data_IF_949238131192
#
_entry.id   IF_949238131192
#
_cell.length_a   1.000
_cell.length_b   1.000
_cell.length_c   1.000
_cell.angle_alpha   90.00
_cell.angle_beta   90.00
_cell.angle_gamma   90.00
#
_symmetry.space_group_name_H-M   'P 1'
#
loop_
_entity.id
_entity.type
_entity.pdbx_description
1 polymer ?
#
# COMPACT_ATOMS: atom_id res chain seq x y z
N UNK A 1 -6.13 1.04 9.63
CA UNK A 1 -5.42 1.54 9.40
C UNK A 1 -5.85 2.37 8.20
N UNK A 2 -5.44 3.83 7.98
CA UNK A 2 -5.98 5.02 7.12
C UNK A 2 -4.71 5.09 6.25
N UNK A 3 -4.70 4.73 5.06
CA UNK A 3 -3.91 5.45 3.85
C UNK A 3 -3.95 7.03 3.99
N UNK A 4 -2.78 7.07 2.92
CA UNK A 4 -2.94 8.98 2.61
C UNK A 4 -2.03 9.08 1.12
N UNK A 5 -2.53 9.63 0.04
CA UNK A 5 -1.96 9.91 -0.80
C UNK A 5 -1.56 11.66 -1.16
N UNK A 6 -0.44 11.25 -1.52
CA UNK A 6 -0.10 13.05 -1.84
C UNK A 6 -0.20 13.70 -3.35
N UNK A 7 -0.34 14.56 -3.55
CA UNK A 7 -0.53 15.69 -4.77
C UNK A 7 0.47 16.92 -4.47
N UNK A 8 1.51 16.88 -5.57
CA UNK A 8 1.83 18.33 -6.01
C UNK A 8 1.13 18.98 -6.19
N UNK A 9 1.67 20.30 -5.58
CA UNK A 9 0.44 21.66 -6.23
C UNK A 9 1.51 21.42 -7.35
N UNK A 10 0.12 22.10 -8.59
CA UNK A 10 -0.05 22.58 -10.02
C UNK A 10 0.82 23.43 -9.77
N UNK A 11 1.95 23.89 -10.04
CA UNK A 11 2.62 25.50 -10.29
C UNK A 11 1.51 26.44 -10.66
N UNK A 12 1.02 26.96 -10.23
CA UNK A 12 -0.16 28.01 -10.93
C UNK A 12 -0.04 28.57 -11.56
N UNK A 13 -1.05 28.41 -12.63
CA UNK A 13 -1.02 28.33 -14.35
C UNK A 13 -0.86 30.42 -14.19
N UNK A 14 0.04 31.34 -13.22
CA UNK A 14 -0.10 32.67 -13.35
C UNK A 14 0.94 33.32 -13.99
N UNK A 15 2.50 32.37 -14.72
CA UNK A 15 2.83 32.96 -15.25
C UNK A 15 2.78 32.95 -16.83
N UNK A 16 1.60 32.90 -17.82
CA UNK A 16 1.20 33.25 -19.06
C UNK A 16 1.80 34.58 -19.10
N UNK A 17 3.04 35.40 -19.35
CA UNK A 17 3.04 36.46 -20.34
C UNK A 17 4.62 36.79 -21.04
N UNK A 18 5.08 36.17 -21.98
CA UNK A 18 6.15 37.04 -23.02
C UNK A 18 7.53 36.66 -22.50
N UNK A 19 7.97 35.72 -22.72
CA UNK A 19 9.56 35.70 -23.42
C UNK A 19 9.97 34.83 -22.40
N UNK A 20 10.62 33.88 -23.21
CA UNK A 20 12.14 33.32 -22.65
C UNK A 20 11.72 31.52 -22.27
N UNK A 21 11.87 31.07 -23.54
CA UNK A 21 12.70 29.00 -23.43
C UNK A 21 11.62 28.62 -22.27
N UNK A 22 10.47 28.03 -22.47
CA UNK A 22 9.44 27.17 -22.14
C UNK A 22 10.04 26.00 -22.35
N UNK A 23 11.24 25.37 -21.25
CA UNK A 23 11.61 23.62 -21.58
C UNK A 23 10.54 23.38 -20.52
N UNK A 24 10.03 22.03 -20.63
CA UNK A 24 9.11 21.09 -19.88
C UNK A 24 7.66 20.89 -20.36
N UNK A 25 7.62 21.21 -21.46
CA UNK A 25 5.77 20.29 -21.79
C UNK A 25 6.25 18.91 -21.52
N UNK A 26 5.41 17.67 -20.68
CA UNK A 26 5.59 16.86 -20.64
C UNK A 26 6.61 15.41 -21.61
N UNK A 27 7.86 15.63 -22.08
CA UNK A 27 7.80 14.48 -22.59
C UNK A 27 8.28 12.97 -22.52
N UNK A 28 8.36 13.19 -21.00
CA UNK A 28 8.37 11.79 -20.28
C UNK A 28 7.75 10.92 -19.77
N UNK A 29 6.56 11.37 -19.60
CA UNK A 29 5.30 10.37 -18.85
C UNK A 29 4.84 10.73 -17.52
N UNK A 30 4.39 10.75 -16.28
CA UNK A 30 4.37 10.78 -14.94
C UNK A 30 5.64 10.75 -13.96
N UNK A 31 5.98 11.28 -12.99
CA UNK A 31 6.55 10.82 -11.82
C UNK A 31 8.08 11.41 -12.49
N UNK A 32 9.55 10.51 -11.82
CA UNK A 32 10.43 10.43 -12.14
C UNK A 32 11.40 9.66 -12.10
N UNK A 33 12.24 10.01 -12.79
CA UNK A 33 13.22 8.64 -13.33
C UNK A 33 13.97 7.95 -12.38
N UNK A 34 14.33 8.46 -11.21
CA UNK A 34 14.99 8.32 -9.83
C UNK A 34 14.43 8.65 -8.87
N UNK A 35 14.71 8.09 -7.84
CA UNK A 35 13.90 8.49 -6.60
C UNK A 35 14.86 9.91 -5.94
N UNK A 36 15.77 10.01 -6.26
CA UNK A 36 16.49 11.30 -6.28
C UNK A 36 16.21 12.43 -7.03
N UNK A 37 15.78 12.16 -8.25
CA UNK A 37 14.98 13.40 -8.99
C UNK A 37 13.73 13.49 -8.03
N UNK A 38 12.76 12.41 -7.47
CA UNK A 38 11.73 12.49 -6.84
C UNK A 38 11.72 13.57 -5.65
N UNK A 39 12.91 13.40 -4.87
CA UNK A 39 12.84 14.32 -3.92
C UNK A 39 13.65 15.95 -4.08
N UNK A 40 14.05 15.60 -5.35
CA UNK A 40 13.82 16.81 -5.75
C UNK A 40 12.82 17.78 -6.29
N UNK A 41 11.87 16.91 -6.48
CA UNK A 41 10.55 17.68 -6.98
C UNK A 41 10.21 18.41 -6.46
N UNK A 42 8.68 19.19 -6.87
CA UNK A 42 7.84 20.15 -5.88
C UNK A 42 7.42 19.84 -4.66
N UNK A 43 7.47 20.13 -3.00
CA UNK A 43 6.59 20.01 -2.25
C UNK A 43 4.89 19.42 -2.89
N UNK A 44 4.59 18.44 -1.73
CA UNK A 44 3.05 17.97 -2.07
C UNK A 44 2.18 19.35 -1.53
N UNK A 45 1.03 19.48 -2.52
CA UNK A 45 0.40 21.00 -1.42
C UNK A 45 -1.38 20.43 -1.18
N UNK A 46 -1.00 19.12 -1.13
CA UNK A 46 -2.46 18.65 -1.27
C UNK A 46 -2.69 17.34 -0.57
N UNK A 47 -2.88 16.83 0.42
CA UNK A 47 -3.05 14.95 0.77
C UNK A 47 -4.09 14.75 0.53
N UNK A 48 -4.85 13.47 0.50
CA UNK A 48 -5.84 12.64 0.11
C UNK A 48 -6.01 11.65 1.67
N UNK A 49 -6.70 11.76 2.46
CA UNK A 49 -7.11 10.32 3.74
C UNK A 49 -8.10 10.22 3.11
N UNK A 50 -7.92 8.63 3.09
CA UNK A 50 -9.23 7.61 3.32
C UNK A 50 -9.81 8.06 5.06
N UNK A 51 -11.13 8.19 4.90
CA UNK A 51 -12.08 8.52 6.72
C UNK A 51 -13.13 6.74 6.63
N UNK A 52 -12.92 6.34 7.71
CA UNK A 52 -13.89 5.13 8.03
C UNK A 52 -14.69 5.83 9.34
N UNK A 53 -16.10 4.93 8.74
CA UNK A 53 -17.09 5.04 9.70
C UNK A 53 -16.99 3.87 10.30
N UNK A 54 -16.79 2.48 9.45
CA UNK A 54 -16.99 1.42 9.91
C UNK A 54 -16.72 0.94 11.20
N UNK A 55 -17.09 0.57 11.89
CA UNK A 55 -16.68 0.21 13.50
C UNK A 55 -17.23 1.21 14.39
N UNK A 56 -17.69 2.70 14.05
CA UNK A 56 -17.15 3.87 14.70
C UNK A 56 -19.22 4.10 15.33
N UNK A 57 -19.87 2.87 15.01
CA UNK A 57 -21.33 2.93 15.18
C UNK A 57 -22.41 3.93 14.38
N UNK A 58 -21.61 4.34 13.50
CA UNK A 58 -22.30 5.67 12.82
C UNK A 58 -22.73 4.92 11.39
N UNK A 59 -23.72 4.54 10.89
CA UNK A 59 -24.58 4.43 9.60
C UNK A 59 -24.25 4.77 8.58
N UNK A 60 -22.94 5.89 8.13
CA UNK A 60 -22.66 6.91 7.18
C UNK A 60 -21.51 6.28 5.83
N UNK A 61 -21.33 6.72 4.97
CA UNK A 61 -20.32 6.14 4.35
C UNK A 61 -19.12 6.64 4.57
N UNK A 62 -18.00 6.07 4.40
CA UNK A 62 -17.08 6.34 4.40
C UNK A 62 -16.74 7.22 3.40
N UNK A 63 -15.49 8.40 3.46
CA UNK A 63 -15.05 9.45 2.43
C UNK A 63 -13.90 9.45 2.43
N UNK A 64 -13.50 9.96 1.37
CA UNK A 64 -12.25 10.75 0.86
C UNK A 64 -11.97 11.91 1.53
N UNK A 65 -10.73 12.19 2.48
CA UNK A 65 -10.54 13.64 2.89
C UNK A 65 -10.05 14.64 1.83
N UNK A 66 -9.70 15.66 1.74
CA UNK A 66 -8.69 16.40 1.07
C UNK A 66 -8.20 17.79 1.87
N UNK A 67 -6.82 17.57 1.99
CA UNK A 67 -6.50 18.41 3.12
C UNK A 67 -5.37 19.30 2.43
N UNK A 68 -5.63 20.67 2.95
CA UNK A 68 -4.52 21.43 2.35
C UNK A 68 -3.57 21.29 3.18
N UNK A 69 -2.09 21.15 2.07
CA UNK A 69 -0.63 21.03 2.98
C UNK A 69 0.22 22.47 2.54
N UNK A 70 0.04 23.17 1.51
CA UNK A 70 0.71 24.55 1.49
C UNK A 70 0.84 25.40 2.44
N UNK A 71 1.43 25.76 3.30
CA UNK A 71 1.91 26.91 4.31
C UNK A 71 1.91 28.05 4.13
N UNK A 72 1.50 28.51 3.21
CA UNK A 72 1.46 29.60 2.56
C UNK A 72 -0.65 29.69 2.55
N UNK A 73 -1.02 28.60 2.13
CA UNK A 73 -2.21 29.04 2.16
C UNK A 73 -3.17 29.06 3.15
N UNK A 74 -4.48 29.95 2.97
CA UNK A 74 -5.07 30.30 4.29
C UNK A 74 -6.24 29.23 5.08
N UNK A 75 -6.18 28.26 3.79
CA UNK A 75 -6.28 26.95 4.73
C UNK A 75 -5.71 25.83 5.31
N UNK A 76 -4.18 26.10 5.03
CA UNK A 76 -3.57 25.14 5.33
C UNK A 76 -3.59 24.38 6.82
N UNK A 77 -3.36 22.98 6.75
CA UNK A 77 -3.96 21.89 7.93
C UNK A 77 -5.36 22.02 7.95
N UNK A 78 -5.98 22.54 7.14
CA UNK A 78 -7.79 22.26 7.27
C UNK A 78 -7.83 21.02 5.86
N UNK A 79 -8.90 20.70 6.63
CA UNK A 79 -9.69 19.36 5.41
C UNK A 79 -10.61 20.77 5.14
N UNK A 80 -10.53 20.40 2.96
CA UNK A 80 -10.71 21.72 2.30
C UNK A 80 -11.62 21.13 1.46
N UNK A 81 -11.95 19.40 1.43
CA UNK A 81 -13.20 18.69 1.09
C UNK A 81 -13.26 17.67 1.60
N UNK A 82 -14.81 16.95 1.18
CA UNK A 82 -15.18 15.81 1.65
C UNK A 82 -15.48 14.94 0.56
N UNK A 83 -15.29 14.11 -0.11
CA UNK A 83 -16.04 13.02 -0.80
C UNK A 83 -16.41 11.49 0.00
N UNK A 84 -17.91 12.27 -0.09
CA UNK A 84 -18.66 10.72 0.39
C UNK A 84 -18.60 9.47 -0.49
N UNK A 85 -18.58 8.24 -0.37
CA UNK A 85 -18.64 7.31 -1.10
C UNK A 85 -20.21 7.23 -1.30
N UNK A 86 -20.61 6.60 -2.22
CA UNK A 86 -21.87 6.44 -2.44
C UNK A 86 -22.65 5.00 -1.47
N UNK A 87 -21.80 4.29 -0.85
CA UNK A 87 -22.63 2.59 -0.17
C UNK A 87 -21.83 3.15 1.14
N UNK A 88 -22.75 2.19 2.48
CA UNK A 88 -22.02 2.35 3.79
C UNK A 88 -21.12 0.75 3.94
N UNK A 89 -20.40 0.95 4.95
CA UNK A 89 -19.88 -0.57 4.98
C UNK A 89 -19.21 -0.92 4.27
N UNK A 90 -18.14 0.25 3.67
CA UNK A 90 -16.96 -0.06 2.62
C UNK A 90 -15.46 -0.68 3.13
N UNK A 91 -14.92 -0.03 4.16
CA UNK A 91 -14.12 -0.06 5.43
C UNK A 91 -13.12 0.76 4.13
N UNK A 92 -12.89 1.81 3.60
CA UNK A 92 -11.70 2.48 2.91
C UNK A 92 -10.31 2.11 3.76
N UNK A 93 -9.57 1.54 2.74
CA UNK A 93 -8.45 1.11 3.60
C UNK A 93 -6.96 1.38 2.97
N UNK A 94 -6.49 1.32 2.38
CA UNK A 94 -5.41 1.23 1.19
C UNK A 94 -6.06 2.07 0.02
N UNK A 95 -4.94 3.10 -0.72
CA UNK A 95 -4.86 3.87 -1.87
C UNK A 95 -3.61 3.70 -2.36
N UNK A 96 -3.59 3.86 -4.09
CA UNK A 96 -2.64 3.97 -4.36
C UNK A 96 -3.40 4.67 -6.23
N UNK A 97 -2.18 5.25 -6.79
CA UNK A 97 -2.57 5.85 -8.05
C UNK A 97 -2.61 5.27 -9.53
N UNK A 98 -3.25 5.34 -10.25
CA UNK A 98 -3.81 4.74 -11.35
C UNK A 98 -2.34 4.47 -12.74
N UNK A 99 -1.37 5.47 -12.51
CA UNK A 99 0.08 5.86 -12.76
C UNK A 99 0.70 6.49 -12.18
N UNK A 100 2.51 5.96 -11.58
CA UNK A 100 3.14 6.68 -11.34
C UNK A 100 4.72 6.92 -12.06
N UNK A 101 5.69 6.99 -11.42
CA UNK A 101 7.16 6.79 -11.79
C UNK A 101 7.11 5.48 -12.39
N UNK A 102 6.57 4.32 -12.27
CA UNK A 102 6.67 3.08 -12.72
C UNK A 102 6.75 2.99 -14.95
N UNK A 103 5.79 4.32 -15.05
CA UNK A 103 5.38 5.06 -16.43
C UNK A 103 6.22 6.04 -16.86
N UNK A 104 7.28 5.97 -16.16
CA UNK A 104 8.01 7.27 -16.62
C UNK A 104 9.00 6.74 -18.06
N UNK A 105 8.93 7.99 -18.83
CA UNK A 105 9.19 7.72 -20.57
C UNK A 105 7.90 7.15 -21.23
N UNK A 106 7.00 6.85 -20.62
CA UNK A 106 5.64 7.17 -21.23
C UNK A 106 4.65 8.37 -21.41
N UNK A 107 4.67 8.85 -22.37
CA UNK A 107 4.30 10.57 -22.36
C UNK A 107 2.19 10.38 -22.62
N UNK A 108 2.16 9.42 -23.11
CA UNK A 108 0.28 8.84 -22.58
C UNK A 108 0.10 8.45 -21.18
N UNK A 109 1.02 8.24 -20.29
CA UNK A 109 0.52 7.70 -18.95
C UNK A 109 0.19 9.37 -18.02
N UNK A 110 -0.73 9.30 -17.36
CA UNK A 110 -1.04 10.33 -16.54
C UNK A 110 -1.75 9.88 -15.23
N UNK A 111 -0.85 10.23 -13.80
CA UNK A 111 -1.12 10.48 -12.69
C UNK A 111 -2.81 11.05 -12.61
N UNK A 112 -3.76 10.24 -12.58
CA UNK A 112 -4.47 11.05 -12.12
C UNK A 112 -6.17 10.55 -11.64
N UNK A 113 -5.76 9.35 -11.52
CA UNK A 113 -7.09 8.63 -10.28
C UNK A 113 -6.42 8.24 -9.57
N UNK A 114 -6.45 8.17 -8.19
CA UNK A 114 -6.98 7.63 -7.10
C UNK A 114 -7.67 6.29 -6.92
N UNK A 115 -7.05 5.41 -6.59
CA UNK A 115 -8.11 3.72 -6.84
C UNK A 115 -7.76 3.55 -5.22
N UNK A 116 -9.27 2.99 -4.73
CA UNK A 116 -9.60 3.01 -3.12
C UNK A 116 -10.43 1.79 -2.84
N UNK A 117 -9.55 0.95 -2.92
CA UNK A 117 -9.93 -0.67 -2.52
C UNK A 117 -10.48 -0.34 -1.00
N UNK A 118 -11.72 -1.33 -1.17
CA UNK A 118 -13.28 -1.17 -0.01
C UNK A 118 -13.03 -2.25 0.41
N UNK A 119 -12.27 -2.47 1.82
CA UNK A 119 -11.93 -3.76 2.29
C UNK A 119 -13.02 -4.49 2.52
N UNK A 120 -14.20 -4.38 3.07
CA UNK A 120 -15.00 -4.62 3.58
C UNK A 120 -16.29 -5.59 2.30
N UNK A 121 -16.53 -4.35 1.76
CA UNK A 121 -17.05 -3.96 0.64
C UNK A 121 -17.04 -4.98 -0.80
N UNK A 122 -15.75 -5.49 -1.27
CA UNK A 122 -15.04 -5.71 -1.52
C UNK A 122 -15.22 -4.39 -2.99
N UNK A 123 -15.65 -3.46 -2.95
CA UNK A 123 -15.93 -2.60 -3.83
C UNK A 123 -14.11 -2.21 -3.90
N UNK A 124 -13.91 -1.22 -5.73
CA UNK A 124 -12.93 0.07 -5.75
C UNK A 124 -13.20 1.23 -5.91
N UNK A 125 -13.35 1.89 -5.51
CA UNK A 125 -13.33 3.59 -6.02
C UNK A 125 -12.23 4.26 -6.93
N UNK A 126 -12.60 4.80 -8.05
CA UNK A 126 -11.91 5.29 -8.76
C UNK A 126 -12.26 7.00 -8.52
N UNK A 127 -11.02 7.67 -8.36
CA UNK A 127 -11.81 8.95 -8.07
C UNK A 127 -10.74 9.61 -8.86
N UNK A 128 -11.35 10.62 -9.52
CA UNK A 128 -10.48 11.67 -10.50
C UNK A 128 -10.65 12.98 -10.12
N UNK A 129 -9.56 13.36 -10.05
CA UNK A 129 -8.51 14.86 -9.30
C UNK A 129 -8.11 15.49 -10.10
N UNK A 130 -8.27 15.00 -12.08
CA UNK A 130 -7.55 15.84 -13.01
C UNK A 130 -8.15 17.35 -12.81
N UNK A 131 -9.64 17.28 -12.53
CA UNK A 131 -10.34 18.65 -13.41
C UNK A 131 -10.38 19.64 -11.69
N UNK A 132 -10.24 18.86 -10.48
CA UNK A 132 -9.94 19.90 -9.20
C UNK A 132 -9.30 19.05 -8.11
N UNK A 133 -8.19 19.23 -7.90
CA UNK A 133 -7.71 18.15 -7.08
C UNK A 133 -7.80 18.68 -5.42
N UNK A 134 -8.22 20.12 -5.59
CA UNK A 134 -9.03 20.29 -4.05
C UNK A 134 -10.36 19.75 -4.08
N UNK A 135 -11.05 19.62 -4.93
CA UNK A 135 -12.28 18.81 -4.46
C UNK A 135 -12.74 17.86 -5.51
N UNK A 136 -11.96 16.80 -5.46
CA UNK A 136 -11.90 15.26 -6.16
C UNK A 136 -13.68 14.93 -6.36
N UNK A 137 -13.63 14.00 -7.53
CA UNK A 137 -14.74 13.59 -7.86
C UNK A 137 -14.94 11.98 -7.82
N UNK A 138 -15.81 11.06 -7.62
CA UNK A 138 -16.14 9.86 -8.02
C UNK A 138 -16.36 9.64 -9.68
N UNK A 139 -15.11 8.93 -10.15
CA UNK A 139 -15.30 8.84 -11.71
C UNK A 139 -15.73 7.45 -11.59
N UNK A 140 -15.08 6.03 -11.60
CA UNK A 140 -16.17 4.98 -11.24
C UNK A 140 -16.13 4.01 -9.98
N UNK A 141 -16.61 2.74 -9.88
CA UNK A 141 -17.30 2.11 -9.02
C UNK A 141 -16.73 0.25 -9.93
N UNK A 142 -15.83 0.03 -9.45
CA UNK A 142 -15.61 -1.61 -10.07
C UNK A 142 -16.49 -2.54 -8.82
N UNK A 143 -17.58 -3.20 -9.16
CA UNK A 143 -18.32 -3.84 -8.75
C UNK A 143 -18.07 -5.61 -7.85
N UNK A 144 -18.08 -5.59 -6.71
CA UNK A 144 -18.13 -6.49 -5.77
C UNK A 144 -17.73 -8.04 -7.08
N UNK A 145 -19.13 -7.72 -7.10
CA UNK A 145 -19.69 -8.98 -8.76
C UNK A 145 -18.96 -9.41 -9.83
N UNK A 146 -18.12 -8.11 -10.22
CA UNK A 146 -17.51 -8.21 -11.04
C UNK A 146 -16.18 -8.59 -10.92
N UNK A 147 -15.61 -8.63 -9.71
CA UNK A 147 -14.63 -9.30 -9.26
C UNK A 147 -14.61 -10.43 -8.65
N UNK A 148 -15.66 -10.56 -8.07
CA UNK A 148 -16.24 -12.37 -8.20
C UNK A 148 -16.09 -13.38 -8.86
N UNK A 149 -16.98 -12.80 -10.38
CA UNK A 149 -17.32 -13.63 -11.17
C UNK A 149 -16.14 -13.94 -11.87
N UNK A 150 -15.40 -12.73 -12.23
CA UNK A 150 -13.82 -13.11 -12.97
C UNK A 150 -12.84 -13.40 -12.20
N UNK A 151 -12.72 -13.56 -10.86
CA UNK A 151 -11.09 -14.16 -10.88
C UNK A 151 -11.54 -14.95 -9.32
N UNK A 152 -12.96 -14.57 -8.40
CA UNK A 152 -12.92 -15.27 -7.48
C UNK A 152 -12.62 -14.35 -6.13
N UNK A 153 -11.77 -13.70 -6.03
CA UNK A 153 -11.69 -12.95 -5.33
C UNK A 153 -12.36 -12.23 -4.76
N UNK A 154 -12.12 -11.31 -3.10
CA UNK A 154 -12.84 -10.40 -2.38
C UNK A 154 -11.48 -9.53 -1.32
N UNK A 155 -12.36 -8.58 -1.10
CA UNK A 155 -11.33 -8.15 0.45
C UNK A 155 -9.89 -7.56 -0.22
N UNK A 156 -10.16 -6.32 -1.27
CA UNK A 156 -9.17 -5.68 -2.00
C UNK A 156 -8.72 -5.27 -0.99
N UNK A 157 -7.27 -4.73 -1.31
CA UNK A 157 -6.17 -4.20 -0.10
C UNK A 157 -4.91 -2.85 -0.43
N UNK A 158 -3.76 -3.58 -1.04
CA UNK A 158 -3.25 -2.46 -1.26
C UNK A 158 -3.26 -2.65 -3.22
N UNK A 159 -3.11 -1.51 -3.46
CA UNK A 159 -3.46 -1.56 -4.75
C UNK A 159 -1.92 -0.56 -5.78
N UNK A 160 -1.35 -1.47 -6.61
CA UNK A 160 0.20 -0.72 -7.56
C UNK A 160 -0.30 -0.25 -8.96
N UNK A 161 0.33 0.61 -9.38
CA UNK A 161 0.13 1.24 -11.11
C UNK A 161 1.79 0.12 -11.47
N UNK A 162 0.78 -0.62 -12.68
CA UNK A 162 2.00 -1.04 -13.42
C UNK A 162 2.38 -0.39 -14.49
N UNK A 163 3.95 -0.82 -14.91
CA UNK A 163 4.53 -0.14 -16.39
C UNK A 163 3.79 -0.36 -17.67
N UNK A 164 2.78 -1.35 -17.50
CA UNK A 164 2.13 -2.53 -18.55
C UNK A 164 0.70 -1.22 -18.60
N UNK A 165 0.89 -0.25 -17.95
CA UNK A 165 -0.36 0.58 -17.82
C UNK A 165 -1.78 -0.14 -17.22
N UNK A 166 -1.82 -1.05 -16.63
CA UNK A 166 -2.68 -2.00 -15.76
C UNK A 166 -2.65 -1.67 -14.22
N UNK A 167 -3.11 -1.88 -13.09
CA UNK A 167 -3.14 -1.55 -11.80
C UNK A 167 -3.45 -3.00 -11.08
N UNK A 168 -2.69 -3.51 -10.04
CA UNK A 168 -2.81 -4.63 -9.47
C UNK A 168 -3.04 -4.33 -8.06
N UNK A 169 -4.38 -5.16 -8.13
CA UNK A 169 -4.49 -4.60 -6.02
C UNK A 169 -4.23 -6.21 -5.64
N UNK A 170 -3.91 -6.29 -4.49
CA UNK A 170 -4.06 -7.63 -3.63
C UNK A 170 -5.30 -7.66 -2.87
N UNK A 171 -5.66 -9.17 -3.16
CA UNK A 171 -6.91 -9.06 -2.47
C UNK A 171 -6.86 -11.01 -1.42
N UNK A 172 -7.70 -10.67 0.61
CA UNK A 172 -7.45 -11.39 1.30
C UNK A 172 -8.10 -12.37 1.51
N UNK A 173 -9.12 -12.77 0.47
CA UNK A 173 -9.74 -14.09 0.49
C UNK A 173 -11.07 -13.82 -0.82
N UNK A 174 -11.75 -15.19 -0.40
CA UNK A 174 -13.32 -15.03 -1.32
C UNK A 174 -13.68 -14.34 -0.78
N UNK A 175 -15.39 -14.52 -1.19
CA UNK A 175 -16.61 -13.73 -1.01
C UNK A 175 -16.93 -14.25 0.33
N UNK A 176 -16.69 -15.12 0.90
CA UNK A 176 -17.54 -16.01 1.93
C UNK A 176 -16.21 -16.05 3.18
N UNK A 177 -14.95 -15.31 2.94
CA UNK A 177 -13.77 -14.64 3.69
C UNK A 177 -13.31 -16.10 3.79
N UNK A 178 -12.76 -16.59 3.32
CA UNK A 178 -11.95 -18.28 3.48
C UNK A 178 -10.34 -17.37 2.78
N UNK A 179 -8.89 -17.76 3.30
CA UNK A 179 -8.04 -17.47 2.51
C UNK A 179 -7.51 -18.36 1.64
N UNK A 180 -8.04 -18.85 0.99
CA UNK A 180 -7.65 -20.08 -0.32
C UNK A 180 -8.20 -19.06 -1.45
N UNK A 181 -9.47 -17.95 -1.26
CA UNK A 181 -9.33 -17.01 -1.92
C UNK A 181 -8.94 -15.95 -2.65
N UNK A 182 -7.56 -15.78 -1.91
CA UNK A 182 -6.56 -14.68 -2.02
C UNK A 182 -6.07 -14.56 -2.94
N UNK A 183 -5.57 -13.31 -3.33
CA UNK A 183 -4.88 -13.32 -4.87
C UNK A 183 -4.36 -11.92 -5.26
N UNK A 184 -4.05 -11.83 -6.59
CA UNK A 184 -3.71 -10.44 -6.97
C UNK A 184 -4.98 -10.23 -7.81
N UNK A 185 -5.81 -9.20 -8.30
CA UNK A 185 -6.62 -8.39 -9.14
C UNK A 185 -6.15 -7.65 -10.53
N UNK A 186 -6.06 -7.96 -11.62
CA UNK A 186 -5.75 -6.92 -12.33
C UNK A 186 -6.87 -6.17 -12.82
N UNK A 187 -6.65 -5.03 -12.90
CA UNK A 187 -7.76 -3.90 -13.74
C UNK A 187 -6.57 -3.31 -14.82
N UNK A 188 -7.76 -3.36 -16.35
CA UNK A 188 -6.95 -2.53 -16.92
C UNK A 188 -7.19 -0.80 -16.66
N UNK A 189 -6.95 -0.21 -17.99
CA UNK A 189 -6.51 1.56 -18.15
C UNK A 189 -7.39 2.35 -17.58
N UNK A 190 -8.69 1.40 -17.98
CA UNK A 190 -10.31 2.01 -18.24
C UNK A 190 -10.96 0.87 -17.03
N UNK A 191 -10.25 0.83 -15.68
CA UNK A 191 -10.65 0.03 -14.31
C UNK A 191 -11.57 -0.93 -14.77
N UNK A 192 -11.72 -1.82 -15.99
CA UNK A 192 -11.85 -2.82 -15.82
C UNK A 192 -11.50 -4.19 -15.22
N UNK A 193 -12.44 -5.20 -14.99
CA UNK A 193 -11.26 -6.59 -14.23
C UNK A 193 -11.52 -7.46 -15.39
N UNK A 194 -9.49 -7.06 -15.48
CA UNK A 194 -9.26 -8.34 -16.01
C UNK A 194 -9.56 -9.76 -15.87
N UNK A 195 -8.61 -10.54 -14.56
CA UNK A 195 -8.62 -11.38 -14.22
C UNK A 195 -7.68 -11.31 -12.82
N UNK A 196 -6.78 -12.05 -12.42
CA UNK A 196 -5.82 -12.69 -11.64
C UNK A 196 -4.17 -12.56 -12.14
N UNK A 197 -3.65 -12.29 -12.11
CA UNK A 197 -2.12 -11.58 -12.17
C UNK A 197 -1.36 -12.88 -12.31
N UNK A 198 -1.42 -13.73 -10.91
CA UNK A 198 -0.57 -14.84 -10.16
C UNK A 198 -1.24 -16.17 -11.37
N UNK A 199 -0.11 -16.94 -11.90
CA UNK A 199 -0.28 -18.34 -12.52
C UNK A 199 -1.50 -18.92 -11.86
N UNK A 200 -2.18 -19.97 -12.37
CA UNK A 200 -3.36 -20.87 -11.35
C UNK A 200 -2.33 -21.92 -11.14
N UNK A 201 -2.55 -21.69 -9.49
CA UNK A 201 -1.84 -22.93 -8.78
C UNK A 201 -0.95 -22.19 -7.89
N UNK A 202 -0.79 -20.75 -8.18
CA UNK A 202 0.30 -20.01 -7.35
C UNK A 202 -0.29 -18.80 -6.41
N UNK A 203 -1.55 -19.08 -5.93
CA UNK A 203 -2.08 -18.67 -5.02
C UNK A 203 -1.54 -18.97 -3.89
N UNK A 204 -0.91 -17.88 -2.91
CA UNK A 204 -0.27 -17.85 -1.53
C UNK A 204 -1.21 -18.34 -0.71
N UNK A 205 -0.92 -18.93 0.80
CA UNK A 205 -1.64 -19.73 1.50
C UNK A 205 -2.47 -18.40 2.44
N UNK A 206 -1.97 -17.15 2.50
CA UNK A 206 -2.75 -15.70 2.85
C UNK A 206 -2.15 -14.51 1.82
N UNK A 207 -2.77 -14.00 1.77
CA UNK A 207 -3.11 -12.45 1.07
C UNK A 207 -2.59 -11.62 2.42
N UNK A 208 -2.28 -10.40 1.79
CA UNK A 208 -2.21 -8.61 2.29
C UNK A 208 -1.66 -7.68 1.62
N UNK A 209 -0.23 -7.13 1.61
CA UNK A 209 0.66 -6.49 0.95
C UNK A 209 1.49 -7.01 -0.04
N UNK A 210 1.78 -6.39 -1.19
CA UNK A 210 2.50 -6.92 -1.90
C UNK A 210 3.18 -5.29 -2.86
N UNK A 211 4.40 -5.92 -3.14
CA UNK A 211 5.73 -4.91 -3.67
C UNK A 211 6.37 -5.52 -4.56
N UNK A 212 7.04 -5.12 -5.60
CA UNK A 212 7.70 -5.78 -6.90
C UNK A 212 8.87 -4.83 -7.31
N UNK A 213 9.79 -5.75 -7.75
CA UNK A 213 11.06 -4.98 -8.18
C UNK A 213 11.68 -5.29 -9.53
N UNK A 214 11.48 -5.03 -10.32
CA UNK A 214 11.14 -5.07 -12.01
C UNK A 214 13.17 -5.60 -12.51
N UNK A 215 13.75 -4.77 -11.87
CA UNK A 215 14.73 -5.42 -12.29
C UNK A 215 15.76 -5.94 -11.84
N UNK A 216 14.95 -7.05 -10.83
CA UNK A 216 15.68 -8.40 -10.16
C UNK A 216 14.60 -9.18 -10.35
N UNK A 217 13.74 -9.08 -11.34
CA UNK A 217 12.46 -10.16 -11.91
C UNK A 217 11.86 -10.41 -10.76
N UNK A 218 11.33 -9.84 -9.40
CA UNK A 218 10.63 -10.41 -8.60
C UNK A 218 9.20 -9.76 -7.88
N UNK A 219 8.50 -10.00 -7.34
CA UNK A 219 7.48 -9.55 -6.34
C UNK A 219 7.78 -10.12 -5.39
N UNK A 220 7.43 -9.60 -4.37
CA UNK A 220 7.62 -10.06 -2.76
C UNK A 220 6.01 -9.77 -2.12
N UNK A 221 4.79 -10.40 -1.55
CA UNK A 221 3.64 -10.21 -1.16
C UNK A 221 4.02 -10.70 0.65
N UNK A 222 3.19 -10.11 1.32
CA UNK A 222 3.23 -10.66 2.67
C UNK A 222 2.05 -11.42 3.41
N UNK A 223 1.96 -11.39 4.34
CA UNK A 223 0.36 -12.52 4.42
C UNK A 223 -0.19 -12.11 5.67
N UNK A 224 -0.88 -11.49 5.54
CA UNK A 224 -2.30 -10.99 7.14
C UNK A 224 -2.94 -12.48 7.96
N UNK A 225 -4.17 -12.69 7.42
CA UNK A 225 -5.22 -13.68 7.52
C UNK A 225 -6.26 -13.78 6.98
N UNK A 226 -7.02 -14.76 7.12
CA UNK A 226 -8.31 -14.95 6.53
C UNK A 226 -8.98 -13.89 6.92
N UNK A 227 -10.35 -13.45 5.97
CA UNK A 227 -11.14 -12.05 6.03
C UNK A 227 -11.92 -12.75 7.29
N UNK A 228 -12.75 -13.72 7.00
CA UNK A 228 -13.29 -14.44 8.58
C UNK A 228 -13.06 -14.75 10.04
N UNK A 229 -11.58 -14.62 10.26
CA UNK A 229 -11.10 -14.75 11.17
C UNK A 229 -10.61 -13.38 11.72
N UNK A 230 -10.85 -12.28 11.36
CA UNK A 230 -10.41 -10.57 11.48
C UNK A 230 -11.87 -9.86 11.38
N UNK A 231 -12.52 -10.38 10.60
CA UNK A 231 -13.99 -9.44 10.30
C UNK A 231 -14.48 -9.08 11.60
N UNK A 232 -14.66 -10.12 12.99
CA UNK A 232 -14.96 -9.70 13.97
C UNK A 232 -14.08 -9.19 15.42
N UNK A 233 -13.15 -8.41 14.76
CA UNK A 233 -11.79 -8.12 15.84
C UNK A 233 -10.69 -9.04 16.18
N UNK A 234 -9.94 -8.69 16.26
CA UNK A 234 -8.97 -9.73 16.98
C UNK A 234 -9.01 -10.65 18.26
N UNK A 235 -8.87 -12.36 17.72
CA UNK A 235 -8.80 -13.17 19.17
C UNK A 235 -7.41 -13.52 18.92
N UNK A 236 -6.57 -14.20 19.62
CA UNK A 236 -5.29 -14.66 20.19
C UNK A 236 -5.63 -15.88 19.73
N UNK A 237 -6.34 -16.39 19.92
CA UNK A 237 -7.04 -18.52 19.70
C UNK A 237 -6.77 -18.37 18.64
N UNK A 238 -7.44 -17.62 17.80
CA UNK A 238 -6.81 -17.40 16.04
C UNK A 238 -5.66 -17.69 15.29
N UNK A 239 -4.55 -17.07 16.27
CA UNK A 239 -3.21 -17.26 16.28
C UNK A 239 -3.18 -18.58 15.80
N UNK A 240 -3.22 -19.33 17.08
CA UNK A 240 -2.52 -20.51 17.78
C UNK A 240 -3.40 -21.58 16.65
N UNK A 241 -4.55 -21.37 16.18
CA UNK A 241 -5.45 -21.81 15.11
C UNK A 241 -5.18 -21.91 14.20
N UNK A 242 -3.76 -21.33 13.33
CA UNK A 242 -3.17 -20.71 12.48
C UNK A 242 -4.05 -20.29 11.33
N UNK A 243 -5.09 -19.27 11.83
CA UNK A 243 -5.38 -18.58 10.63
C UNK A 243 -5.07 -16.83 10.58
N UNK A 244 -3.80 -16.96 11.02
CA UNK A 244 -3.07 -15.64 10.41
C UNK A 244 -2.01 -16.31 9.91
N UNK A 245 -0.92 -15.46 9.29
CA UNK A 245 -0.16 -15.98 8.31
C UNK A 245 1.69 -15.10 9.70
N UNK A 246 2.58 -16.14 8.87
CA UNK A 246 3.90 -15.44 8.66
C UNK A 246 4.93 -15.70 7.77
N UNK A 247 4.43 -15.41 6.62
CA UNK A 247 5.11 -16.04 5.38
C UNK A 247 5.12 -14.75 4.05
N UNK A 248 6.52 -14.75 3.82
CA UNK A 248 6.39 -13.65 2.81
C UNK A 248 6.46 -14.68 1.18
N UNK A 249 6.36 -14.69 0.43
CA UNK A 249 5.85 -15.48 -0.73
C UNK A 249 6.69 -14.52 -1.96
N UNK A 250 7.68 -15.03 -2.69
CA UNK A 250 8.46 -14.31 -3.77
C UNK A 250 7.81 -15.05 -5.41
N UNK A 251 7.48 -13.88 -5.95
CA UNK A 251 7.16 -14.85 -6.97
C UNK A 251 7.94 -14.47 -8.32
N UNK A 252 8.07 -14.73 -9.24
CA UNK A 252 8.69 -14.25 -10.38
C UNK A 252 8.01 -12.81 -11.41
N UNK A 253 8.52 -12.15 -11.61
CA UNK A 253 8.01 -11.31 -12.14
C UNK A 253 8.58 -11.02 -13.10
N UNK A 254 7.73 -10.69 -14.59
CA UNK A 254 6.15 -10.64 -14.39
C UNK A 254 5.20 -11.75 -14.23
N UNK A 255 5.61 -12.67 -14.15
CA UNK A 255 5.44 -14.02 -14.82
C UNK A 255 4.09 -14.49 -14.16
N UNK A 256 4.11 -14.20 -12.84
CA UNK A 256 3.34 -14.73 -11.84
C UNK A 256 3.54 -15.93 -11.07
N UNK A 257 4.33 -16.49 -10.90
CA UNK A 257 4.80 -17.82 -10.77
C UNK A 257 5.20 -17.44 -9.25
N UNK A 258 4.88 -18.35 -8.12
CA UNK A 258 5.14 -18.54 -6.82
C UNK A 258 6.69 -19.64 -7.15
N UNK A 259 7.82 -18.68 -6.63
CA UNK A 259 8.86 -19.51 -6.56
C UNK A 259 9.69 -20.04 -5.51
N UNK A 260 9.39 -19.12 -4.37
CA UNK A 260 9.88 -19.58 -2.87
C UNK A 260 8.67 -18.56 -1.62
N UNK A 261 8.32 -19.36 -0.78
CA UNK A 261 7.52 -19.31 0.17
C UNK A 261 8.82 -19.56 1.48
N UNK A 262 8.95 -17.61 2.18
CA UNK A 262 10.29 -17.44 3.25
C UNK A 262 8.71 -17.69 4.95
N UNK A 263 9.19 -18.46 5.72
CA UNK A 263 8.45 -19.09 7.00
C UNK A 263 9.66 -18.03 8.14
N UNK A 264 8.82 -16.58 8.47
CA UNK A 264 9.29 -15.55 9.29
C UNK A 264 9.36 -16.61 10.55
N UNK A 265 8.47 -17.55 10.98
CA UNK A 265 8.45 -18.42 12.10
C UNK A 265 8.16 -17.40 13.00
N UNK A 266 8.24 -17.50 14.47
CA UNK A 266 7.06 -17.01 15.57
C UNK A 266 7.92 -15.42 15.96
N UNK A 267 8.97 -14.92 14.88
CA UNK A 267 9.24 -13.76 15.02
C UNK A 267 8.91 -12.83 13.34
N UNK A 268 8.28 -13.38 12.89
CA UNK A 268 7.48 -12.52 11.66
C UNK A 268 5.90 -12.82 11.78
N UNK A 269 5.14 -12.88 12.97
CA UNK A 269 3.61 -12.97 12.89
C UNK A 269 2.86 -12.00 12.22
N UNK A 270 1.93 -11.78 11.43
CA UNK A 270 1.07 -10.95 10.84
C UNK A 270 1.95 -10.31 10.30
N UNK A 271 3.14 -10.53 8.98
CA UNK A 271 3.83 -9.59 8.28
C UNK A 271 3.19 -8.70 7.46
N UNK A 272 2.96 -7.54 7.88
CA UNK A 272 1.88 -6.73 7.15
C UNK A 272 2.41 -5.76 6.06
N UNK A 273 2.71 -4.54 6.11
CA UNK A 273 3.53 -3.67 4.88
C UNK A 273 5.16 -4.69 4.40
N UNK A 274 5.30 -4.62 3.36
CA UNK A 274 6.36 -4.75 2.31
C UNK A 274 6.74 -3.58 1.35
N UNK A 275 7.94 -3.60 1.60
CA UNK A 275 8.69 -2.56 0.86
C UNK A 275 10.21 -2.99 0.28
N UNK A 276 10.17 -2.94 -0.86
CA UNK A 276 11.45 -2.79 -1.24
C UNK A 276 12.29 -1.51 -1.26
N UNK A 277 13.74 -1.30 -1.09
CA UNK A 277 14.21 0.12 -0.78
C UNK A 277 14.19 0.67 -2.33
N UNK A 278 14.28 1.78 -2.54
CA UNK A 278 13.77 2.68 -3.63
C UNK A 278 14.66 2.79 -4.64
N UNK A 279 16.28 2.62 -4.62
CA UNK A 279 16.88 1.56 -5.30
C UNK A 279 16.47 0.96 -6.38
N UNK A 280 16.22 0.66 -7.43
CA UNK A 280 15.80 -0.43 -8.07
C UNK A 280 16.75 -1.35 -8.34
N UNK A 281 18.31 -0.93 -8.29
CA UNK A 281 19.43 -1.65 -8.50
C UNK A 281 19.54 -2.69 -7.34
N UNK A 282 18.77 -2.65 -6.01
CA UNK A 282 19.00 -2.98 -4.99
C UNK A 282 17.97 -4.61 -4.46
N UNK A 283 18.25 -5.55 -4.27
CA UNK A 283 17.66 -6.55 -3.96
C UNK A 283 17.33 -6.85 -2.32
N UNK A 284 16.91 -6.08 -1.69
CA UNK A 284 16.49 -6.39 -0.49
C UNK A 284 15.47 -5.08 -0.16
N UNK A 285 14.90 -5.58 1.03
CA UNK A 285 13.99 -5.15 1.90
C UNK A 285 13.09 -5.34 2.74
N UNK A 286 12.05 -4.87 3.77
CA UNK A 286 11.51 -4.76 4.95
C UNK A 286 10.47 -5.25 4.78
N UNK A 287 9.99 -5.99 5.43
CA UNK A 287 8.28 -6.35 6.03
C UNK A 287 8.21 -6.24 7.85
N UNK A 288 7.11 -4.91 7.98
CA UNK A 288 6.71 -5.04 9.18
C UNK A 288 6.22 -5.79 9.92
N UNK A 289 6.58 -6.73 11.02
CA UNK A 289 5.59 -7.98 11.74
C UNK A 289 4.78 -7.57 12.72
N UNK A 290 3.36 -7.08 12.64
CA UNK A 290 2.67 -6.47 13.52
C UNK A 290 3.11 -7.05 14.92
N UNK A 291 2.31 -8.35 15.10
CA UNK A 291 1.82 -9.10 16.40
C UNK A 291 3.45 -9.59 17.36
N UNK A 292 4.45 -9.45 16.19
CA UNK A 292 5.96 -9.39 17.18
C UNK A 292 6.69 -8.67 17.02
N UNK A 293 6.07 -7.55 16.38
CA UNK A 293 6.43 -5.92 16.63
C UNK A 293 8.32 -6.15 15.77
N UNK A 294 8.61 -7.49 15.32
CA UNK A 294 10.04 -6.83 14.13
C UNK A 294 9.57 -6.04 13.12
N UNK A 295 10.87 -5.58 12.72
CA UNK A 295 11.35 -5.38 11.44
C UNK A 295 12.18 -6.63 11.04
N UNK A 296 12.06 -7.25 9.63
CA UNK A 296 12.80 -8.21 9.19
C UNK A 296 13.03 -8.03 7.69
N UNK A 297 14.61 -7.85 7.54
CA UNK A 297 14.93 -7.53 6.19
C UNK A 297 14.52 -8.95 5.64
N UNK A 298 14.67 -8.78 4.47
CA UNK A 298 14.55 -9.44 3.66
C UNK A 298 15.44 -9.58 2.37
N UNK A 299 16.09 -10.40 1.75
CA UNK A 299 17.36 -10.26 0.45
C UNK A 299 17.68 -11.38 -0.32
N UNK A 300 17.98 -11.10 -1.24
CA UNK A 300 18.44 -12.02 -2.36
C UNK A 300 20.01 -12.45 -1.90
N UNK A 301 20.13 -14.10 -2.01
CA UNK A 301 21.43 -14.53 -1.66
C UNK A 301 21.96 -14.73 -2.93
N UNK A 302 23.62 -15.29 -2.61
CA UNK A 302 23.79 -14.89 -3.83
C UNK A 302 23.92 -16.10 -4.73
N UNK A 303 23.06 -17.57 -4.34
CA UNK A 303 22.43 -18.47 -4.91
C UNK A 303 21.25 -18.15 -5.85
N UNK A 304 21.04 -16.86 -5.58
CA UNK A 304 19.45 -16.12 -6.24
C UNK A 304 18.59 -16.57 -5.55
N UNK A 305 18.58 -17.27 -4.35
CA UNK A 305 17.37 -17.30 -3.76
C UNK A 305 17.33 -16.27 -2.93
N UNK A 306 16.10 -16.27 -2.06
CA UNK A 306 15.44 -15.01 -0.83
C UNK A 306 15.96 -15.72 0.63
N UNK A 307 16.51 -14.84 0.95
CA UNK A 307 16.37 -15.17 2.53
C UNK A 307 15.89 -13.61 3.84
N UNK A 308 15.69 -14.46 5.03
CA UNK A 308 15.33 -12.90 5.69
C UNK A 308 16.20 -12.83 7.10
N UNK A 309 16.53 -11.81 7.78
CA UNK A 309 16.94 -12.14 8.92
C UNK A 309 16.01 -10.55 10.13
N UNK A 310 15.91 -11.09 10.94
CA UNK A 310 14.90 -9.53 12.14
C UNK A 310 16.27 -8.77 12.43
N UNK A 311 15.85 -7.08 12.14
CA UNK A 311 17.19 -6.06 12.16
C UNK A 311 16.66 -5.19 13.24
N UNK A 312 15.35 -5.23 13.48
CA UNK A 312 14.69 -4.01 14.39
C UNK A 312 13.78 -5.25 15.19
N UNK A 313 14.25 -5.27 16.96
CA UNK A 313 13.25 -5.21 17.66
C UNK A 313 12.24 -4.68 18.96
N UNK A 314 11.16 -4.13 18.87
CA UNK A 314 10.68 -3.50 19.65
C UNK A 314 10.35 -4.31 21.18
N UNK A 315 11.05 -3.90 21.68
CA UNK A 315 10.34 -4.93 23.58
C UNK A 315 9.04 -4.56 23.75
N UNK A 316 8.24 -5.12 24.30
CA UNK A 316 7.00 -5.24 25.26
C UNK A 316 7.07 -4.19 25.73
N UNK A 317 6.40 -3.65 26.84
CA UNK A 317 5.95 -2.89 27.90
C UNK A 317 5.45 -3.41 28.48
N UNK A 318 5.72 -3.21 30.19
CA UNK A 318 4.78 -3.86 30.82
C UNK A 318 3.54 -2.54 31.46
N UNK A 319 2.37 -3.05 30.84
CA UNK A 319 1.86 -1.90 32.05
C UNK A 319 0.31 -2.69 32.68
N UNK A 320 -0.15 -1.14 33.09
CA UNK A 320 -1.23 -1.69 33.83
C UNK A 320 -3.09 -1.19 33.05
N UNK A 321 -3.98 -2.37 33.77
CA UNK A 321 -5.19 -1.87 32.45
C UNK A 321 -5.11 -2.29 31.58
N UNK A 322 -4.30 -3.28 30.74
CA UNK A 322 -3.60 -3.57 29.82
C UNK A 322 -4.62 -5.28 29.47
N UNK A 323 -5.55 -5.87 28.31
CA UNK A 323 -5.76 -7.06 28.34
C UNK A 323 -4.54 -8.06 28.28
N UNK A 324 -3.73 -7.62 28.03
CA UNK A 324 -2.35 -8.61 28.62
C UNK A 324 -1.27 -8.17 28.91
N UNK A 325 -0.35 -9.19 29.92
CA UNK A 325 0.21 -9.14 30.76
C UNK A 325 1.47 -7.80 30.11
N UNK A 326 1.60 -7.98 28.80
CA UNK A 326 2.86 -7.23 28.25
C UNK A 326 2.20 -6.65 27.02
N UNK A 327 2.25 -5.29 26.35
CA UNK A 327 1.76 -4.95 25.37
C UNK A 327 3.26 -4.38 24.20
N UNK A 328 2.40 -5.40 23.29
CA UNK A 328 3.52 -5.19 22.15
C UNK A 328 3.50 -3.87 21.70
N UNK A 329 4.58 -3.70 21.28
CA UNK A 329 4.12 -2.33 20.13
C UNK A 329 3.35 -2.64 18.81
N UNK A 330 2.94 -3.17 18.37
CA UNK A 330 2.13 -3.56 17.20
C UNK A 330 2.79 -2.81 15.79
N UNK A 331 3.57 -3.10 15.00
CA UNK A 331 4.12 -2.75 13.73
C UNK A 331 3.34 -2.66 13.09
N UNK A 332 2.68 -1.41 12.41
CA UNK A 332 0.94 -1.89 11.55
C UNK A 332 2.15 -1.28 10.21
N UNK A 333 2.60 -0.07 10.12
CA UNK A 333 2.95 0.26 9.13
C UNK A 333 4.32 0.96 8.74
N UNK A 334 5.10 1.05 7.95
CA UNK A 334 6.44 1.49 8.04
C UNK A 334 6.41 2.17 6.28
N UNK A 335 7.14 3.17 5.92
CA UNK A 335 7.87 4.00 5.02
C UNK A 335 9.33 4.04 5.25
N UNK A 336 10.41 3.83 4.15
CA UNK A 336 11.78 4.24 3.69
C UNK A 336 11.27 5.48 3.00
N UNK A 337 12.76 6.34 3.15
CA UNK A 337 12.88 7.78 2.48
C UNK A 337 13.47 7.54 1.47
N UNK A 338 12.99 8.35 0.21
CA UNK A 338 13.37 8.10 -1.13
C UNK A 338 15.19 8.20 -1.67
N UNK A 339 15.54 8.27 -0.41
CA UNK A 339 17.34 7.84 -0.39
C UNK A 339 17.53 6.61 -0.02
N UNK A 340 16.60 6.06 0.56
CA UNK A 340 16.86 4.87 1.23
C UNK A 340 17.86 5.09 2.34
N UNK A 341 17.95 6.39 3.38
CA UNK A 341 18.98 6.86 4.33
C UNK A 341 18.07 6.42 5.32
N UNK A 342 16.19 6.46 5.49
CA UNK A 342 15.81 6.38 6.83
C UNK A 342 14.35 5.48 6.77
N UNK A 343 14.02 4.48 7.68
CA UNK A 343 12.95 3.78 8.02
C UNK A 343 12.39 4.81 9.01
N UNK A 344 10.90 4.49 8.47
CA UNK A 344 9.60 5.32 9.87
C UNK A 344 8.49 4.20 10.25
N UNK A 345 8.75 3.83 11.34
CA UNK A 345 7.86 2.71 11.80
C UNK A 345 6.68 3.42 12.76
N UNK A 346 5.36 3.02 12.78
CA UNK A 346 4.10 3.13 14.07
C UNK A 346 4.04 2.07 14.97
N UNK A 347 4.55 2.38 16.18
CA UNK A 347 3.71 1.05 16.92
C UNK A 347 2.72 1.57 17.04
N UNK A 348 1.41 1.01 16.98
CA UNK A 348 0.05 1.48 16.96
C UNK A 348 0.03 1.00 18.36
N UNK A 349 0.07 0.10 19.59
CA UNK A 349 -0.22 0.12 20.57
C UNK A 349 0.62 0.96 21.78
N UNK A 350 2.22 1.31 21.58
CA UNK A 350 2.86 1.79 21.88
C UNK A 350 2.65 3.23 21.97
N UNK A 351 1.83 4.01 20.58
CA UNK A 351 1.89 5.75 20.74
C UNK A 351 2.65 6.15 20.04
N UNK A 352 3.79 5.27 19.69
CA UNK A 352 4.95 5.98 19.11
C UNK A 352 5.23 6.02 17.14
N UNK A 353 6.14 7.13 16.91
CA UNK A 353 6.68 6.41 15.43
C UNK A 353 8.01 6.51 15.64
N UNK A 354 8.89 5.48 15.31
CA UNK A 354 10.17 5.59 15.19
C UNK A 354 10.93 6.02 14.04
N UNK A 355 12.01 6.28 13.84
CA UNK A 355 13.30 6.71 12.55
C UNK A 355 13.99 5.57 12.91
N UNK A 356 14.87 5.01 12.31
CA UNK A 356 15.98 4.53 12.19
C UNK A 356 17.11 4.54 11.17
N UNK A 357 18.10 4.91 11.50
CA UNK A 357 18.99 5.20 10.13
C UNK A 357 19.28 3.71 9.35
N UNK A 358 19.10 3.30 7.98
CA UNK A 358 19.26 1.85 7.32
C UNK A 358 20.31 2.47 6.28
N UNK A 359 21.04 2.72 6.13
CA UNK A 359 22.50 3.46 5.51
C UNK A 359 23.42 2.16 5.61
N UNK A 360 23.20 1.08 6.29
CA UNK A 360 23.19 -0.10 6.39
C UNK A 360 22.17 -0.88 6.48
N UNK A 361 21.29 -1.67 5.77
CA UNK A 361 19.81 -2.17 6.21
C UNK A 361 19.98 -3.31 7.08
N UNK A 362 21.41 -4.46 7.45
CA UNK A 362 21.41 -4.90 8.36
C UNK A 362 22.11 -4.36 9.81
N UNK A 363 21.92 -3.61 9.71
CA UNK A 363 21.63 -2.75 11.33
C UNK A 363 21.54 -1.46 11.45
N UNK A 364 20.51 -1.23 11.52
CA UNK A 364 19.56 -0.27 11.33
C UNK A 364 19.81 0.20 12.99
N UNK A 365 19.92 1.61 13.21
CA UNK A 365 20.51 2.38 14.25
C UNK A 365 19.79 3.91 14.57
#
# INVERSE_FOLDING_TARGET
>A
MATAAVESGLLSDKSRSVGGNGCCAHKNGPGYATPIEAMSGPKESLIYVTCVYNGTGKQKPDYLATIDLDPNSPTYSKVIHRLPMPYVSDELHHSGWNSCSSCHGDPSAVRRFLVLPSLLSSRIYVIDTEKNPRAPQLHKVVKPADIEQKTGLAFPHTSHCLASGEIMVSCLGDKDGNAAGNGFLLLDSEFNVKGRWEKPGHSPAFGYDFWYQPRHKTMISSSWGAPCAFRGGFNLQHVSDGLYGRHLNVYSWPDGELKQTLDLGDTGLLPLETRFLHDPSKDTGFVGSALSSNMVRFFKTSEGSWDHEVVISVQPLKVKNWILPEMPGLITDFLISLDDRYLYFVNWLHGDVRQYNIEDPKKPV
#
